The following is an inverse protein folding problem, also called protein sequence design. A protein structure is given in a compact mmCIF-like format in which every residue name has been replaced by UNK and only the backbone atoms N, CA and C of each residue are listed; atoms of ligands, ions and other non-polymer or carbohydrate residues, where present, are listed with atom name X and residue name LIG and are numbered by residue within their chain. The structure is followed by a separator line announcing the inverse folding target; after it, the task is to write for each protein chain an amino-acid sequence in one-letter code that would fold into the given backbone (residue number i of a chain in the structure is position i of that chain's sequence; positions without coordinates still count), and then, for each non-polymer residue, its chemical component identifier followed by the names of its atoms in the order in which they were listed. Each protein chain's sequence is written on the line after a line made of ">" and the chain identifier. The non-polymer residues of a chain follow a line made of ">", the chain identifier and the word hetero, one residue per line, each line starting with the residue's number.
data_IF_086520276786
#
_entry.id   IF_086520276786
#
_cell.length_a   1.000
_cell.length_b   1.000
_cell.length_c   1.000
_cell.angle_alpha   90.00
_cell.angle_beta   90.00
_cell.angle_gamma   90.00
#
_symmetry.space_group_name_H-M   'P 1'
#
loop_
_entity.id
_entity.type
_entity.pdbx_description
1 polymer ?
#
# COMPACT_ATOMS: atom_id res chain seq x y z
N UNK A 1 19.89 17.91 -65.49
CA UNK A 1 20.37 17.40 -64.62
C UNK A 1 20.24 17.87 -63.25
N UNK A 2 19.56 17.48 -62.68
CA UNK A 2 18.91 18.06 -60.93
C UNK A 2 19.82 17.66 -60.22
N UNK A 3 21.13 18.14 -59.72
CA UNK A 3 22.10 18.03 -58.73
C UNK A 3 21.40 17.97 -57.47
N UNK A 4 21.23 16.45 -56.83
CA UNK A 4 20.32 16.46 -55.89
C UNK A 4 21.44 16.91 -54.80
N UNK A 5 21.38 18.05 -53.68
CA UNK A 5 22.68 18.34 -52.82
C UNK A 5 22.39 17.38 -51.97
N UNK A 6 23.39 15.81 -51.95
CA UNK A 6 23.43 15.53 -50.89
C UNK A 6 24.28 16.09 -49.59
N UNK A 7 23.08 16.81 -48.64
CA UNK A 7 23.68 17.42 -48.10
C UNK A 7 23.43 15.96 -46.41
N UNK A 8 24.72 15.49 -46.56
CA UNK A 8 25.25 14.82 -45.14
C UNK A 8 25.19 15.34 -43.51
N UNK A 9 24.35 14.71 -42.90
CA UNK A 9 24.43 15.05 -41.70
C UNK A 9 25.61 15.77 -40.34
N UNK A 10 25.78 17.04 -40.10
CA UNK A 10 26.95 17.25 -39.39
C UNK A 10 27.17 16.51 -38.40
N UNK A 11 28.09 16.48 -37.84
CA UNK A 11 28.90 15.77 -36.60
C UNK A 11 28.10 16.37 -35.55
N UNK A 12 27.95 18.10 -35.54
CA UNK A 12 26.67 18.20 -34.33
C UNK A 12 25.32 18.27 -34.07
N UNK A 13 24.98 17.99 -35.49
CA UNK A 13 23.35 17.38 -35.55
C UNK A 13 23.42 16.28 -34.76
N UNK A 14 24.08 14.99 -34.63
CA UNK A 14 24.10 13.83 -34.86
C UNK A 14 24.06 13.76 -32.86
N UNK A 15 25.19 14.96 -32.66
CA UNK A 15 24.96 14.91 -31.24
C UNK A 15 24.20 15.36 -30.59
N UNK A 16 23.51 16.81 -31.25
CA UNK A 16 22.28 17.14 -30.60
C UNK A 16 20.95 16.20 -30.65
N UNK A 17 21.18 15.65 -31.40
CA UNK A 17 19.96 14.32 -31.61
C UNK A 17 20.24 13.17 -30.71
N UNK A 18 21.16 12.94 -30.38
CA UNK A 18 21.50 11.97 -29.36
C UNK A 18 21.40 12.50 -27.93
N UNK A 19 21.16 13.65 -27.64
CA UNK A 19 21.03 14.43 -26.67
C UNK A 19 20.04 14.44 -26.45
N UNK A 20 19.09 14.78 -27.08
CA UNK A 20 17.51 14.92 -27.48
C UNK A 20 17.33 13.57 -26.70
N UNK A 21 17.28 12.63 -27.75
CA UNK A 21 16.99 10.87 -27.14
C UNK A 21 17.27 11.16 -25.74
N UNK A 22 18.54 11.24 -25.19
CA UNK A 22 19.05 10.50 -24.01
C UNK A 22 17.95 11.21 -22.53
N UNK A 23 17.75 12.28 -23.04
CA UNK A 23 16.66 13.73 -21.94
C UNK A 23 15.69 12.91 -22.40
N UNK A 24 15.01 12.47 -23.17
CA UNK A 24 13.93 12.12 -23.79
C UNK A 24 13.76 10.39 -22.89
N UNK A 25 14.56 9.71 -22.85
CA UNK A 25 14.34 8.48 -22.45
C UNK A 25 15.25 8.59 -21.03
N UNK A 26 15.79 9.09 -20.56
CA UNK A 26 15.46 9.19 -19.07
C UNK A 26 14.65 9.74 -18.57
N UNK A 27 13.46 10.58 -18.89
CA UNK A 27 12.38 10.80 -18.69
C UNK A 27 11.38 9.86 -19.03
N UNK A 28 11.66 9.04 -19.66
CA UNK A 28 10.33 7.85 -19.49
C UNK A 28 10.61 6.78 -18.52
N UNK A 29 12.52 6.85 -18.75
CA UNK A 29 12.43 5.51 -17.64
C UNK A 29 12.22 5.84 -16.13
N UNK A 30 12.38 7.42 -15.85
CA UNK A 30 11.80 7.49 -14.47
C UNK A 30 9.98 7.90 -14.43
N UNK A 31 9.51 7.97 -15.14
CA UNK A 31 7.99 7.61 -15.45
C UNK A 31 7.90 6.45 -15.21
N UNK A 32 8.41 5.53 -16.20
CA UNK A 32 8.52 3.79 -15.98
C UNK A 32 8.66 3.30 -14.23
N UNK A 33 9.40 3.87 -13.59
CA UNK A 33 9.57 3.70 -11.98
C UNK A 33 8.99 3.89 -11.06
N UNK A 34 8.37 4.83 -11.62
CA UNK A 34 7.33 5.64 -10.40
C UNK A 34 5.89 4.65 -10.54
N UNK A 35 5.66 4.65 -11.87
CA UNK A 35 4.67 3.88 -11.88
C UNK A 35 4.89 2.34 -11.82
N UNK A 36 6.26 1.70 -11.24
CA UNK A 36 6.44 0.38 -10.85
C UNK A 36 5.81 0.81 -9.20
N UNK A 37 6.79 1.62 -8.53
CA UNK A 37 6.34 1.75 -7.39
C UNK A 37 4.84 1.82 -6.99
N UNK A 38 4.30 2.79 -7.47
CA UNK A 38 2.69 2.89 -7.65
C UNK A 38 1.84 1.97 -7.38
N UNK A 39 2.38 0.74 -8.15
CA UNK A 39 1.63 -0.71 -8.10
C UNK A 39 1.85 -1.05 -7.19
N UNK A 40 3.62 -1.15 -6.70
CA UNK A 40 3.53 -2.30 -5.57
C UNK A 40 2.85 -1.25 -4.20
N UNK A 41 2.69 -0.35 -3.93
CA UNK A 41 2.18 0.62 -2.85
C UNK A 41 0.80 -0.12 -2.92
N UNK A 42 -0.25 0.14 -4.18
CA UNK A 42 -1.37 -0.19 -4.04
C UNK A 42 -1.78 -1.84 -3.81
N UNK A 43 -1.00 -2.64 -4.59
CA UNK A 43 -0.88 -4.28 -3.76
C UNK A 43 -0.34 -4.15 -2.37
N UNK A 44 0.37 -3.59 -1.28
CA UNK A 44 0.45 -3.56 -0.32
C UNK A 44 -0.78 -3.36 0.45
N UNK A 45 -1.20 -2.00 -0.37
CA UNK A 45 -2.70 -1.75 0.44
C UNK A 45 -3.71 -2.30 0.56
N UNK A 46 -3.75 -3.11 -0.80
CA UNK A 46 -5.36 -4.01 -0.63
C UNK A 46 -4.92 -5.29 0.08
N UNK A 47 -3.73 -5.53 0.36
CA UNK A 47 -3.04 -6.94 1.09
C UNK A 47 -3.31 -6.70 2.13
N UNK A 48 -2.69 -5.38 2.90
CA UNK A 48 -3.47 -4.79 4.12
C UNK A 48 -4.38 -4.68 4.41
N UNK A 49 -5.54 -4.18 3.85
CA UNK A 49 -6.95 -3.88 4.17
C UNK A 49 -7.87 -5.46 4.25
N UNK A 50 -7.56 -6.64 3.17
CA UNK A 50 -7.48 -7.70 3.51
C UNK A 50 -7.34 -8.29 4.60
N UNK A 51 -6.01 -8.25 5.37
CA UNK A 51 -5.76 -8.81 6.18
C UNK A 51 -6.19 -8.09 7.53
N UNK A 52 -6.86 -6.56 7.55
CA UNK A 52 -7.86 -5.92 8.46
C UNK A 52 -8.73 -6.41 8.30
N UNK A 53 -9.44 -7.17 7.49
CA UNK A 53 -10.86 -7.35 7.53
C UNK A 53 -11.30 -8.63 7.94
N UNK A 54 -9.99 -9.28 7.92
CA UNK A 54 -9.59 -10.81 8.56
C UNK A 54 -9.67 -10.66 10.20
N UNK A 55 -8.99 -9.87 10.40
CA UNK A 55 -9.06 -9.26 11.80
C UNK A 55 -10.15 -8.62 12.65
N UNK A 56 -10.88 -7.85 11.90
CA UNK A 56 -12.07 -7.43 12.10
C UNK A 56 -13.43 -8.52 12.05
N UNK A 57 -13.66 -9.85 11.77
CA UNK A 57 -14.16 -10.74 11.38
C UNK A 57 -13.60 -11.52 12.54
N UNK A 58 -12.63 -11.83 13.01
CA UNK A 58 -11.87 -12.30 14.45
C UNK A 58 -12.67 -11.69 15.15
N UNK A 59 -12.67 -10.38 15.54
CA UNK A 59 -12.57 -9.73 16.53
C UNK A 59 -13.98 -10.00 16.76
N UNK A 60 -15.24 -9.59 15.24
CA UNK A 60 -16.97 -10.06 15.53
C UNK A 60 -17.00 -10.86 16.16
N UNK A 61 -16.18 -12.15 15.55
CA UNK A 61 -16.59 -13.43 16.62
C UNK A 61 -16.23 -13.81 18.08
N UNK A 62 -15.23 -13.12 18.61
CA UNK A 62 -14.98 -12.79 20.10
C UNK A 62 -16.07 -12.38 21.01
N UNK A 63 -17.45 -11.78 20.24
CA UNK A 63 -18.23 -11.41 20.75
C UNK A 63 -17.95 -9.65 21.40
N UNK A 64 -17.51 -10.05 22.31
CA UNK A 64 -16.83 -8.28 23.56
C UNK A 64 -15.88 -8.11 23.78
N UNK A 65 -14.73 -7.96 22.85
CA UNK A 65 -13.55 -7.73 22.65
C UNK A 65 -12.96 -6.99 24.56
N UNK A 66 -12.14 -7.45 25.16
CA UNK A 66 -11.29 -6.49 26.11
C UNK A 66 -10.65 -5.13 25.61
N UNK A 67 -10.86 -4.16 26.44
CA UNK A 67 -10.59 -2.75 26.25
C UNK A 67 -9.28 -2.76 26.58
N UNK A 68 -8.27 -2.21 25.61
CA UNK A 68 -7.12 -2.22 25.78
C UNK A 68 -6.66 -1.34 23.88
N UNK A 69 -5.42 -2.09 24.31
CA UNK A 69 -4.08 -1.91 22.84
C UNK A 69 -3.81 -3.43 22.85
N UNK A 70 -3.62 -4.12 21.61
CA UNK A 70 -2.80 -4.96 21.36
C UNK A 70 -2.27 -5.17 20.12
N UNK A 71 -1.31 -5.72 19.76
CA UNK A 71 -0.20 -5.54 18.49
C UNK A 71 0.35 -7.12 18.63
N UNK A 72 0.74 -7.39 17.17
CA UNK A 72 1.44 -8.51 17.13
C UNK A 72 2.16 -8.93 15.59
N UNK A 73 2.21 -9.72 15.05
CA UNK A 73 2.93 -10.07 13.91
C UNK A 73 1.67 -10.73 13.27
N UNK A 74 1.08 -11.12 11.89
CA UNK A 74 0.70 -12.14 10.74
C UNK A 74 0.95 -13.39 10.90
N UNK A 75 2.75 -13.41 10.83
CA UNK A 75 3.36 -15.00 11.04
C UNK A 75 3.21 -15.52 11.54
N UNK A 76 2.75 -15.20 13.00
CA UNK A 76 2.34 -15.28 14.70
C UNK A 76 0.86 -16.20 14.75
N UNK A 77 -0.26 -15.05 13.86
CA UNK A 77 -1.36 -15.76 13.89
C UNK A 77 -1.27 -16.33 13.10
N UNK A 78 -1.21 -16.18 11.48
CA UNK A 78 -1.43 -17.09 10.51
C UNK A 78 -0.16 -17.31 9.75
N UNK A 79 0.70 -18.52 10.18
CA UNK A 79 1.78 -18.64 9.01
C UNK A 79 2.11 -18.82 8.25
N UNK A 80 3.03 -18.11 7.02
CA UNK A 80 2.70 -18.34 5.75
C UNK A 80 2.04 -17.23 4.93
N UNK A 81 1.12 -17.18 5.57
CA UNK A 81 0.49 -16.01 4.84
C UNK A 81 0.54 -14.76 4.46
N UNK A 82 1.03 -14.07 5.90
CA UNK A 82 1.42 -12.76 5.59
C UNK A 82 2.67 -12.45 6.37
N UNK A 83 4.04 -12.67 5.50
CA UNK A 83 5.38 -12.49 6.16
C UNK A 83 5.13 -11.49 6.37
N UNK A 84 6.05 -10.35 7.72
CA UNK A 84 6.29 -9.44 7.45
C UNK A 84 5.27 -8.44 7.77
N UNK A 85 4.07 -8.97 8.08
CA UNK A 85 2.85 -7.85 8.19
C UNK A 85 2.85 -7.64 9.70
N UNK A 86 2.45 -6.34 10.22
CA UNK A 86 2.23 -6.35 11.68
C UNK A 86 0.83 -5.93 11.74
N UNK A 87 -0.05 -5.76 13.10
CA UNK A 87 -1.22 -5.24 12.76
C UNK A 87 -1.29 -4.90 15.03
N UNK A 88 -1.66 -3.62 14.56
CA UNK A 88 -2.20 -3.31 16.15
C UNK A 88 -4.02 -2.81 16.10
N UNK A 89 -4.63 -3.60 17.09
CA UNK A 89 -5.70 -3.34 17.64
C UNK A 89 -5.83 -2.78 18.70
N UNK A 90 -6.32 -1.26 19.09
CA UNK A 90 -6.96 -0.53 20.09
C UNK A 90 -8.79 -0.72 20.10
N UNK A 91 -8.65 -1.33 21.14
CA UNK A 91 -10.50 -1.31 21.67
C UNK A 91 -10.40 -0.14 22.61
N UNK A 92 -12.07 0.42 22.50
CA UNK A 92 -11.94 1.55 23.65
C UNK A 92 -13.79 1.36 23.46
N UNK A 93 -14.05 2.06 24.85
CA UNK A 93 -15.45 2.15 25.42
C UNK A 93 -16.05 3.06 24.09
N UNK A 94 -17.18 2.98 23.55
CA UNK A 94 -18.00 4.48 22.90
C UNK A 94 -18.81 5.10 23.47
N UNK A 95 -19.37 6.37 22.99
CA UNK A 95 -20.10 7.34 24.18
C UNK A 95 -21.55 6.59 24.03
N UNK A 96 -22.16 5.60 23.19
CA UNK A 96 -23.15 4.62 22.98
C UNK A 96 -22.61 3.56 24.27
N UNK A 97 -23.79 3.16 25.35
CA UNK A 97 -23.60 2.07 26.45
C UNK A 97 -23.66 1.02 26.03
N UNK A 98 -22.74 0.00 26.03
CA UNK A 98 -22.81 -0.96 25.36
C UNK A 98 -22.11 -1.14 23.69
N UNK A 99 -21.56 -0.07 23.46
CA UNK A 99 -20.62 -0.14 22.24
C UNK A 99 -19.11 -0.13 22.27
N UNK A 100 -18.46 -0.93 22.10
CA UNK A 100 -17.00 -0.67 21.80
C UNK A 100 -16.32 -0.04 20.43
N UNK A 101 -15.91 0.69 20.36
CA UNK A 101 -14.97 1.31 19.26
C UNK A 101 -13.28 0.20 19.20
N UNK A 102 -13.33 -0.42 17.97
CA UNK A 102 -12.43 -1.34 17.68
C UNK A 102 -11.59 -0.71 16.48
N UNK A 103 -10.51 -0.16 16.26
CA UNK A 103 -9.66 0.42 15.43
C UNK A 103 -8.53 -0.99 15.20
N UNK A 104 -8.32 -1.47 14.03
CA UNK A 104 -7.83 -2.25 14.02
C UNK A 104 -6.45 -1.53 12.30
N UNK A 105 -5.25 -1.25 12.92
CA UNK A 105 -4.01 -0.92 11.61
C UNK A 105 -3.54 -1.67 11.42
N UNK A 106 -2.71 -2.68 9.92
CA UNK A 106 -2.41 -2.90 9.58
C UNK A 106 -0.88 -2.51 8.38
N UNK A 107 -0.14 -2.96 8.98
CA UNK A 107 1.12 -2.45 8.51
C UNK A 107 1.95 -3.57 7.56
N UNK A 108 2.37 -2.92 6.52
CA UNK A 108 3.20 -3.98 5.53
C UNK A 108 4.21 -3.76 5.70
N UNK A 109 5.36 -4.88 5.18
CA UNK A 109 6.81 -5.12 5.67
C UNK A 109 7.61 -3.78 5.22
N UNK A 110 7.26 -3.17 4.01
CA UNK A 110 8.10 -2.17 3.59
C UNK A 110 7.83 -0.42 3.80
N UNK A 111 6.77 0.13 4.27
CA UNK A 111 6.23 1.05 5.01
C UNK A 111 4.83 1.49 5.52
N UNK A 112 4.63 2.20 6.33
CA UNK A 112 3.65 2.73 6.82
C UNK A 112 2.65 3.32 6.13
N UNK A 113 3.19 3.47 4.97
CA UNK A 113 2.81 4.42 4.06
C UNK A 113 1.67 3.71 3.08
N UNK A 114 1.46 2.53 3.18
CA UNK A 114 0.54 1.63 2.63
C UNK A 114 0.03 0.74 3.79
N UNK A 115 -0.14 1.25 5.24
CA UNK A 115 -0.60 0.89 5.86
C UNK A 115 -1.97 1.05 5.73
N UNK A 116 -3.37 0.12 6.20
CA UNK A 116 -4.69 0.32 6.44
C UNK A 116 -4.98 -0.05 8.00
N UNK A 117 -5.93 1.28 7.59
CA UNK A 117 -7.10 1.00 8.93
C UNK A 117 -8.27 1.35 9.28
N UNK A 118 -9.15 0.06 9.71
CA UNK A 118 -10.18 -0.36 10.03
C UNK A 118 -11.04 0.18 11.01
N UNK A 119 -12.01 0.71 10.99
CA UNK A 119 -12.48 0.86 12.67
C UNK A 119 -14.15 -0.01 12.22
N UNK A 120 -14.28 -0.35 13.48
CA UNK A 120 -15.69 -1.18 13.24
C UNK A 120 -16.32 -1.10 14.73
N UNK A 121 -17.54 -1.28 14.90
CA UNK A 121 -18.21 -1.00 16.34
C UNK A 121 -19.17 -2.31 16.91
N UNK A 122 -18.43 -2.93 17.87
CA UNK A 122 -19.13 -4.07 18.56
C UNK A 122 -20.13 -3.36 19.70
N UNK A 123 -21.19 -4.30 19.20
CA UNK A 123 -22.50 -4.16 20.33
C UNK A 123 -22.24 -5.19 21.01
N UNK A 124 -22.42 -4.96 22.59
CA UNK A 124 -22.91 -6.12 23.34
C UNK A 124 -24.66 -6.36 23.18
N UNK A 125 -24.63 -7.63 22.85
CA UNK A 125 -25.52 -8.29 22.18
C UNK A 125 -26.49 -8.10 24.00
N UNK A 126 -27.58 -7.28 24.53
CA UNK A 126 -28.44 -7.27 24.97
C UNK A 126 -29.82 -8.28 24.88
N UNK A 127 -29.17 -9.85 25.39
CA UNK A 127 -30.32 -11.29 25.14
C UNK A 127 -31.34 -10.16 26.42
#
# INVERSE_FOLDING_TARGET
>A
MRVRDARGFTLLEVMVALAIIATAFTALLSLHVENLRSLSREDAYSRSLLLARTLAAETELEGWPGTGTSSGDFEKLHPGEAPGFRWEREVRDWSLPGTREVVIRVIPPHGEESASELTLFVSRNLR
#
